data_IF_537604884614
#
_entry.id   IF_537604884614
#
_cell.length_a   1.000
_cell.length_b   1.000
_cell.length_c   1.000
_cell.angle_alpha   90.00
_cell.angle_beta   90.00
_cell.angle_gamma   90.00
#
_symmetry.space_group_name_H-M   'P 1'
#
loop_
_entity.id
_entity.type
_entity.pdbx_description
1 polymer ?
#
# COMPACT_ATOMS: atom_id res chain seq x y z
N UNK A 1 11.68 -5.54 4.47
CA UNK A 1 11.12 -4.42 3.10
C UNK A 1 10.30 -3.52 4.18
N UNK A 2 10.67 -2.08 4.01
CA UNK A 2 9.38 -0.95 4.73
C UNK A 2 7.89 -1.24 4.23
N UNK A 3 7.14 -0.69 5.25
CA UNK A 3 5.92 -0.94 4.29
C UNK A 3 5.63 0.48 2.74
N UNK A 4 6.28 1.28 2.46
CA UNK A 4 6.29 2.11 1.51
C UNK A 4 7.08 1.79 0.36
N UNK A 5 8.30 0.74 0.88
CA UNK A 5 8.22 0.48 -0.32
C UNK A 5 7.97 -0.89 -1.12
N UNK A 6 7.44 -2.02 0.04
CA UNK A 6 6.26 -2.94 -0.67
C UNK A 6 5.33 -2.21 -1.46
N UNK A 7 4.70 -0.86 -0.53
CA UNK A 7 3.68 -0.30 -1.24
C UNK A 7 3.47 -0.34 -2.92
N UNK A 8 5.50 0.39 -2.95
CA UNK A 8 5.85 1.20 -4.68
C UNK A 8 5.83 -0.23 -5.47
N UNK A 9 6.71 -1.09 -4.86
CA UNK A 9 6.90 -2.72 -5.28
C UNK A 9 5.45 -3.14 -6.43
N UNK A 10 4.94 -3.33 -4.98
CA UNK A 10 3.21 -3.82 -5.82
C UNK A 10 2.36 -2.81 -6.45
N UNK A 11 2.49 -1.97 -6.79
CA UNK A 11 1.86 -0.54 -7.24
C UNK A 11 2.36 -0.83 -8.57
N UNK A 12 3.87 -0.91 -8.37
CA UNK A 12 4.53 -0.65 -10.18
C UNK A 12 4.25 -2.01 -11.16
N UNK A 13 3.62 -2.76 -10.63
CA UNK A 13 3.03 -3.81 -11.34
C UNK A 13 1.68 -3.39 -12.04
N UNK A 14 0.88 -2.85 -11.35
CA UNK A 14 -0.78 -2.47 -11.05
C UNK A 14 -0.81 -1.34 -12.35
N UNK A 15 -1.59 -1.48 -13.62
CA UNK A 15 -1.58 0.18 -14.24
C UNK A 15 -2.16 0.73 -13.79
N UNK A 16 -3.19 0.29 -13.28
CA UNK A 16 -4.55 1.53 -13.07
C UNK A 16 -4.43 1.74 -10.84
N UNK A 17 -4.04 1.33 -10.52
CA UNK A 17 -3.50 1.56 -9.25
C UNK A 17 -4.86 0.53 -8.46
N UNK A 18 -4.32 0.60 -7.55
CA UNK A 18 -5.02 -0.34 -6.26
C UNK A 18 -6.21 0.62 -5.30
N UNK A 19 -6.72 -0.11 -4.76
CA UNK A 19 -7.82 0.41 -3.74
C UNK A 19 -6.84 -0.17 -2.46
N UNK A 20 -7.17 0.86 -1.25
CA UNK A 20 -6.36 1.14 -0.27
C UNK A 20 -6.48 -0.70 0.81
N UNK A 21 -7.24 -1.27 0.69
CA UNK A 21 -7.62 -2.78 1.22
C UNK A 21 -7.18 -3.87 0.42
N UNK A 22 -7.27 -3.23 -1.09
CA UNK A 22 -6.83 -4.37 -1.78
C UNK A 22 -5.65 -4.33 -1.42
N UNK A 23 -5.04 -2.86 -1.45
CA UNK A 23 -3.19 -3.11 -1.76
C UNK A 23 -2.88 -3.53 0.12
N UNK A 24 -3.63 -3.68 0.74
CA UNK A 24 -3.07 -3.99 2.27
C UNK A 24 -3.19 -5.79 1.92
N UNK A 25 -4.24 -6.13 1.34
CA UNK A 25 -4.82 -7.86 1.32
C UNK A 25 -3.51 -8.07 0.34
N UNK A 26 -3.03 -7.17 -0.44
CA UNK A 26 -2.24 -8.31 -1.48
C UNK A 26 -0.92 -8.43 -0.70
N UNK A 27 -0.29 -7.17 0.36
CA UNK A 27 1.11 -7.04 0.50
C UNK A 27 0.86 -8.32 1.61
N UNK A 28 -0.38 -8.70 2.13
CA UNK A 28 0.11 -9.50 3.22
C UNK A 28 -0.23 -11.13 2.32
N UNK A 29 -0.56 -11.56 1.50
CA UNK A 29 -0.96 -12.33 0.67
C UNK A 29 0.09 -12.79 -0.05
N UNK A 30 0.54 -11.63 -0.61
CA UNK A 30 2.48 -12.26 -1.28
C UNK A 30 3.06 -12.27 -0.22
N UNK A 31 3.53 -12.00 0.72
CA UNK A 31 4.40 -12.18 2.15
C UNK A 31 5.40 -10.31 2.23
N UNK A 32 5.21 -9.46 1.49
CA UNK A 32 5.78 -8.57 1.09
C UNK A 32 5.91 -7.92 2.24
N UNK A 33 5.26 -8.06 3.14
CA UNK A 33 4.99 -7.42 5.12
C UNK A 33 5.33 -8.31 5.49
N UNK A 34 6.47 -8.55 6.77
CA UNK A 34 6.05 -9.49 8.15
C UNK A 34 5.06 -9.00 8.83
N UNK A 35 4.48 -10.13 8.86
CA UNK A 35 3.67 -10.00 10.07
C UNK A 35 3.86 -10.50 11.60
N UNK A 36 4.17 -9.46 12.48
CA UNK A 36 4.39 -8.79 13.74
C UNK A 36 3.74 -9.42 14.77
N UNK A 37 3.82 -10.83 15.65
CA UNK A 37 2.92 -10.81 17.13
C UNK A 37 2.53 -9.58 17.56
N UNK A 38 1.24 -9.12 18.15
CA UNK A 38 1.07 -8.49 18.74
C UNK A 38 1.07 -7.28 18.04
N UNK A 39 0.71 -6.97 16.80
CA UNK A 39 0.18 -5.78 16.26
C UNK A 39 -1.18 -6.46 15.32
N UNK A 40 -2.14 -5.04 14.66
CA UNK A 40 -3.13 -5.44 14.39
C UNK A 40 -2.91 -5.78 12.40
N UNK A 41 -3.57 -6.63 12.00
CA UNK A 41 -3.23 -7.09 10.59
C UNK A 41 -3.52 -5.48 9.98
N UNK A 42 -2.72 -5.48 9.00
CA UNK A 42 -2.86 -4.46 7.89
C UNK A 42 -4.34 -3.93 7.02
N UNK A 43 -5.16 -3.30 6.85
CA UNK A 43 -6.27 -2.21 6.71
C UNK A 43 -6.33 -1.13 5.50
N UNK A 44 -6.89 -0.85 5.08
CA UNK A 44 -7.22 0.16 4.41
C UNK A 44 -6.90 1.55 5.32
N UNK A 45 -7.03 1.64 6.55
CA UNK A 45 -6.60 2.79 7.31
C UNK A 45 -4.89 3.14 7.29
N UNK A 46 -4.26 1.91 7.51
CA UNK A 46 -2.96 2.06 7.47
C UNK A 46 -2.18 2.38 5.93
N UNK A 47 -2.19 1.52 5.13
CA UNK A 47 -2.19 2.12 3.55
C UNK A 47 -2.91 3.53 3.51
N UNK A 48 -3.80 4.52 4.00
CA UNK A 48 -4.50 5.40 3.64
C UNK A 48 -3.10 6.27 3.86
N UNK A 49 -2.87 6.03 5.78
CA UNK A 49 -2.14 7.02 5.99
C UNK A 49 -0.66 7.07 5.46
N UNK A 50 -0.28 5.83 4.99
CA UNK A 50 1.22 5.88 4.46
C UNK A 50 0.68 6.74 3.14
N UNK A 51 -0.21 6.32 2.56
CA UNK A 51 0.07 7.47 1.42
C UNK A 51 -0.15 8.77 1.64
N UNK A 52 -0.82 9.46 2.77
CA UNK A 52 -0.93 10.95 3.34
C UNK A 52 0.75 11.31 3.54
N UNK A 53 1.15 10.75 4.32
CA UNK A 53 2.82 10.15 5.05
C UNK A 53 3.48 10.79 3.62
N UNK A 54 3.35 10.25 2.64
CA UNK A 54 3.93 10.32 1.38
C UNK A 54 3.47 10.66 0.18
N UNK A 55 2.91 12.34 0.14
CA UNK A 55 2.30 12.64 -1.34
C UNK A 55 3.69 12.64 -2.25
N UNK A 56 4.58 13.22 -2.14
CA UNK A 56 5.52 12.70 -2.80
C UNK A 56 5.92 11.55 -4.44
N UNK A 57 5.43 10.32 -3.75
CA UNK A 57 5.14 9.08 -4.04
C UNK A 57 3.91 8.32 -4.71
N UNK A 58 2.76 8.69 -3.64
CA UNK A 58 1.49 8.62 -4.31
C UNK A 58 0.74 9.44 -4.19
N UNK A 59 -0.56 8.97 -4.96
CA UNK A 59 -1.82 9.74 -5.07
C UNK A 59 -3.34 8.98 -5.31
N UNK A 60 -4.19 9.21 -4.65
CA UNK A 60 -5.30 9.23 -4.49
C UNK A 60 -5.85 9.67 -6.08
N UNK A 61 -6.75 8.79 -6.75
CA UNK A 61 -7.17 8.49 -8.44
C UNK A 61 -8.55 7.66 -7.97
N UNK A 62 -9.90 8.52 -7.76
CA UNK A 62 -10.98 8.14 -8.21
C UNK A 62 -10.75 6.80 -7.17
N UNK A 63 -10.65 6.78 -6.31
CA UNK A 63 -10.67 6.12 -4.89
C UNK A 63 -9.66 4.71 -4.75
N UNK A 64 -8.38 5.23 -5.87
CA UNK A 64 -7.65 4.16 -5.91
C UNK A 64 -6.29 4.90 -5.43
N UNK A 65 -5.28 4.16 -4.75
CA UNK A 65 -3.47 4.49 -4.95
C UNK A 65 -3.25 4.51 -6.17
N UNK A 66 -2.10 5.11 -6.49
CA UNK A 66 -1.28 5.23 -7.89
C UNK A 66 0.06 6.07 -7.27
N UNK A 67 0.75 5.70 -7.73
CA UNK A 67 2.75 6.00 -8.28
C UNK A 67 2.60 7.43 -8.85
N UNK A 68 2.95 8.35 -8.06
CA UNK A 68 3.66 9.68 -8.49
C UNK A 68 4.70 9.35 -9.99
N UNK A 69 4.89 8.51 -10.96
CA UNK A 69 5.90 8.61 -11.77
C UNK A 69 4.99 8.28 -12.98
#
# INVERSE_FOLDING_TARGET
MKLEEAMVYLLATSQHGMKTEQIARELELRGLVSRRAGRPPLDGRVIAAIVYKHPEIFCFNEGRVRLLM
#
